data_IF_421298146977
#
_entry.id   IF_421298146977
#
_cell.length_a   1.000
_cell.length_b   1.000
_cell.length_c   1.000
_cell.angle_alpha   90.00
_cell.angle_beta   90.00
_cell.angle_gamma   90.00
#
_symmetry.space_group_name_H-M   'P 1'
#
loop_
_entity.id
_entity.type
_entity.pdbx_description
1 polymer ?
#
# COMPACT_ATOMS: atom_id res chain seq x y z
N UNK A 1 -1.98 -15.06 -30.43
CA UNK A 1 -0.39 -13.75 -31.02
C UNK A 1 0.07 -14.90 -32.32
N UNK A 2 -0.82 -15.11 -33.32
CA UNK A 2 -0.15 -16.32 -34.22
C UNK A 2 1.26 -15.02 -35.20
N UNK A 3 0.98 -13.82 -35.08
CA UNK A 3 1.89 -13.26 -36.14
C UNK A 3 2.76 -12.22 -35.26
N UNK A 4 3.57 -12.28 -34.42
CA UNK A 4 3.91 -12.07 -33.41
C UNK A 4 5.47 -11.95 -34.32
N UNK A 5 6.51 -12.92 -34.62
CA UNK A 5 7.63 -13.14 -34.95
C UNK A 5 7.41 -11.57 -36.43
N UNK A 6 6.75 -11.74 -37.59
CA UNK A 6 5.85 -10.99 -38.15
C UNK A 6 6.34 -9.82 -38.38
N UNK A 7 5.40 -9.25 -37.03
CA UNK A 7 5.68 -7.58 -36.50
C UNK A 7 7.17 -7.23 -35.92
N UNK A 8 7.41 -8.08 -34.61
CA UNK A 8 8.79 -7.89 -34.51
C UNK A 8 9.76 -7.43 -35.44
N UNK A 9 10.15 -8.59 -36.45
CA UNK A 9 11.05 -8.35 -37.80
C UNK A 9 10.87 -6.99 -38.38
N UNK A 10 9.27 -6.83 -38.43
CA UNK A 10 9.18 -5.31 -39.10
C UNK A 10 9.72 -4.10 -38.73
N UNK A 11 9.96 -4.35 -37.10
CA UNK A 11 10.07 -2.66 -35.65
C UNK A 11 11.59 -3.08 -36.02
N UNK A 12 12.07 -1.35 -35.95
CA UNK A 12 13.75 -1.06 -35.27
C UNK A 12 13.52 -0.13 -34.35
N UNK A 13 15.04 -0.21 -33.87
CA UNK A 13 14.94 0.26 -32.19
C UNK A 13 14.34 0.40 -31.46
N UNK A 14 14.42 1.45 -30.24
CA UNK A 14 13.28 0.95 -29.04
C UNK A 14 11.62 0.39 -29.39
N UNK A 15 11.53 0.74 -30.80
CA UNK A 15 9.78 0.01 -31.08
C UNK A 15 9.88 -1.56 -31.04
N UNK A 16 11.27 -2.05 -30.99
CA UNK A 16 11.50 -3.62 -31.03
C UNK A 16 11.18 -3.90 -29.93
N UNK A 17 12.17 -3.34 -28.58
CA UNK A 17 11.75 -3.48 -27.21
C UNK A 17 10.70 -3.48 -26.47
N UNK A 18 9.64 -2.63 -27.04
CA UNK A 18 8.52 -2.03 -26.64
C UNK A 18 7.45 -3.61 -27.53
N UNK A 19 7.72 -3.40 -28.73
CA UNK A 19 6.73 -4.65 -28.89
C UNK A 19 7.30 -6.47 -28.02
N UNK A 20 8.54 -6.32 -27.92
CA UNK A 20 9.34 -7.62 -26.93
C UNK A 20 8.73 -7.68 -25.45
N UNK A 21 8.47 -6.38 -24.87
CA UNK A 21 7.68 -6.16 -23.76
C UNK A 21 6.32 -6.74 -23.74
N UNK A 22 5.81 -5.92 -24.37
CA UNK A 22 4.32 -6.45 -25.00
C UNK A 22 3.95 -8.00 -24.83
N UNK A 23 4.99 -8.61 -25.76
CA UNK A 23 4.64 -10.13 -26.25
C UNK A 23 5.22 -11.17 -25.09
N UNK A 24 5.83 -10.51 -24.08
CA UNK A 24 6.59 -11.11 -22.60
C UNK A 24 5.15 -11.12 -21.58
N UNK A 25 4.59 -9.56 -21.72
CA UNK A 25 3.56 -9.28 -20.62
C UNK A 25 2.57 -10.24 -21.12
N UNK A 26 2.03 -9.90 -21.91
CA UNK A 26 0.65 -10.60 -22.89
C UNK A 26 0.67 -12.19 -22.44
N UNK A 27 2.02 -12.75 -22.72
CA UNK A 27 2.02 -14.50 -22.46
C UNK A 27 1.96 -14.72 -21.42
N UNK A 28 2.79 -13.56 -20.50
CA UNK A 28 2.30 -14.16 -18.86
C UNK A 28 0.72 -14.31 -18.43
N UNK A 29 0.23 -12.50 -19.03
CA UNK A 29 -1.01 -12.81 -18.74
C UNK A 29 -2.28 -13.71 -19.34
N UNK A 30 -1.85 -14.37 -20.80
CA UNK A 30 -2.56 -15.16 -21.51
C UNK A 30 -2.59 -16.73 -20.06
N UNK A 31 -2.15 -16.77 -20.08
CA UNK A 31 -1.55 -18.20 -18.87
C UNK A 31 -1.95 -17.62 -17.64
N UNK A 32 -2.20 -16.86 -17.10
CA UNK A 32 -3.01 -16.23 -15.70
C UNK A 32 -4.38 -16.24 -16.49
N UNK A 33 -4.50 -15.84 -17.77
CA UNK A 33 -6.33 -16.21 -17.78
C UNK A 33 -6.69 -17.51 -18.10
N UNK A 34 -5.91 -18.58 -18.85
CA UNK A 34 -5.96 -19.84 -18.83
C UNK A 34 -6.71 -20.29 -17.61
N UNK A 35 -5.09 -20.29 -16.61
CA UNK A 35 -5.58 -20.62 -15.21
C UNK A 35 -6.79 -20.31 -14.63
N UNK A 36 -6.83 -19.26 -15.01
CA UNK A 36 -8.22 -17.93 -14.30
C UNK A 36 -9.57 -19.27 -15.14
N UNK A 37 -9.40 -19.25 -16.43
CA UNK A 37 -10.69 -19.95 -16.97
C UNK A 37 -11.21 -21.41 -16.82
N UNK A 38 -9.57 -22.24 -16.50
CA UNK A 38 -10.06 -23.56 -15.74
C UNK A 38 -10.28 -23.60 -14.56
N UNK A 39 -9.58 -22.36 -13.85
CA UNK A 39 -10.39 -22.28 -12.13
C UNK A 39 -11.81 -21.51 -12.53
N UNK A 40 -12.64 -20.89 -13.42
CA UNK A 40 -13.95 -20.59 -13.60
C UNK A 40 -14.96 -22.07 -13.83
N UNK A 41 -14.40 -22.97 -14.67
CA UNK A 41 -14.82 -24.22 -14.95
C UNK A 41 -15.64 -24.78 -13.61
N UNK A 42 -14.73 -24.86 -12.33
CA UNK A 42 -15.05 -25.31 -11.38
C UNK A 42 -14.88 -24.42 -10.16
N UNK A 43 -15.75 -23.82 -9.94
CA UNK A 43 -15.89 -22.58 -9.16
C UNK A 43 -15.52 -23.06 -7.84
N UNK A 44 -16.08 -24.21 -7.51
CA UNK A 44 -15.74 -24.77 -6.17
C UNK A 44 -14.36 -24.56 -5.47
N UNK A 45 -13.54 -25.38 -6.86
CA UNK A 45 -12.31 -25.62 -6.60
C UNK A 45 -11.34 -24.77 -6.30
N UNK A 46 -11.72 -23.43 -7.41
CA UNK A 46 -10.75 -22.16 -7.99
C UNK A 46 -10.91 -21.83 -6.78
N UNK A 47 -11.76 -21.04 -6.51
CA UNK A 47 -12.16 -20.55 -4.82
C UNK A 47 -11.30 -21.25 -3.46
N UNK A 48 -10.96 -22.36 -3.29
CA UNK A 48 -10.35 -23.48 -2.21
C UNK A 48 -9.14 -23.08 -2.81
N UNK A 49 -8.57 -23.18 -4.33
CA UNK A 49 -7.11 -23.17 -4.03
C UNK A 49 -6.67 -21.97 -4.31
N UNK A 50 -7.66 -20.61 -4.85
CA UNK A 50 -7.19 -19.91 -4.57
C UNK A 50 -7.29 -18.91 -3.28
N UNK A 51 -8.20 -19.28 -2.41
CA UNK A 51 -7.79 -19.03 -0.87
C UNK A 51 -6.48 -19.60 -0.19
N UNK A 52 -6.38 -21.04 -0.53
CA UNK A 52 -5.21 -21.89 0.15
C UNK A 52 -3.90 -21.31 -0.24
N UNK A 53 -3.82 -20.64 -1.79
CA UNK A 53 -2.50 -20.03 -2.74
C UNK A 53 -2.16 -18.56 -2.49
N UNK A 54 -3.19 -17.75 -2.15
CA UNK A 54 -3.43 -16.31 -2.09
C UNK A 54 -3.95 -15.96 -0.70
N UNK A 55 -4.85 -16.89 -0.24
CA UNK A 55 -5.55 -16.27 0.81
C UNK A 55 -4.71 -15.87 2.00
N UNK A 56 -3.56 -16.21 2.50
CA UNK A 56 -2.50 -15.71 3.71
C UNK A 56 -1.58 -14.45 2.59
N UNK A 57 -1.87 -14.08 2.09
CA UNK A 57 -1.11 -13.40 1.06
C UNK A 57 -2.08 -12.02 1.51
N UNK A 58 -3.18 -12.25 1.02
CA UNK A 58 -4.55 -11.65 1.18
C UNK A 58 -4.39 -10.64 2.77
N UNK A 59 -4.74 -11.87 3.55
CA UNK A 59 -5.10 -11.38 4.91
C UNK A 59 -3.85 -10.67 5.80
N UNK A 60 -2.36 -11.44 5.38
CA UNK A 60 -1.43 -10.07 5.80
C UNK A 60 -1.28 -8.88 5.19
N UNK A 61 -1.55 -8.70 3.39
CA UNK A 61 -1.66 -7.38 3.33
C UNK A 61 -2.65 -6.43 3.45
N UNK A 62 -3.91 -7.27 4.00
CA UNK A 62 -5.15 -6.43 4.56
C UNK A 62 -5.09 -5.70 6.31
N UNK A 63 -4.33 -6.77 6.87
CA UNK A 63 -3.26 -6.27 8.22
C UNK A 63 -2.40 -4.84 8.06
N UNK A 64 -1.41 -5.11 7.15
CA UNK A 64 -0.90 -3.98 7.34
C UNK A 64 -1.17 -2.51 7.21
N UNK A 65 -2.24 -2.17 6.74
CA UNK A 65 -3.04 -1.03 6.76
C UNK A 65 -3.92 -0.92 8.17
N UNK A 66 -4.54 -1.76 8.65
CA UNK A 66 -5.10 -2.07 9.74
C UNK A 66 -3.82 -1.65 11.18
N UNK A 67 -3.01 -2.17 10.77
CA UNK A 67 -1.86 -1.89 11.93
C UNK A 67 -1.38 -0.75 11.63
N UNK A 68 -1.32 0.16 10.20
CA UNK A 68 -1.26 1.35 10.21
C UNK A 68 -1.74 2.58 11.18
N UNK A 69 -3.12 1.77 11.10
CA UNK A 69 -4.57 3.13 11.29
C UNK A 69 -3.82 2.88 12.65
N UNK A 70 -3.38 1.61 13.27
CA UNK A 70 -3.45 1.71 14.77
C UNK A 70 -2.26 3.07 15.78
N UNK A 71 -1.78 3.38 15.04
CA UNK A 71 -0.72 4.33 15.33
C UNK A 71 -1.51 5.64 15.77
N UNK A 72 -2.25 6.23 15.10
CA UNK A 72 -3.01 7.38 15.30
C UNK A 72 -4.02 7.15 16.28
N UNK A 73 -4.38 6.15 16.44
CA UNK A 73 -5.41 5.46 17.67
C UNK A 73 -4.49 5.48 18.79
N UNK A 74 -3.25 4.98 18.56
CA UNK A 74 -2.51 5.57 20.16
C UNK A 74 -2.26 6.51 20.97
N UNK A 75 -1.21 7.40 19.70
CA UNK A 75 -0.69 8.79 19.97
C UNK A 75 -1.48 9.77 19.50
N UNK A 76 -2.37 9.60 18.39
CA UNK A 76 -3.21 11.00 18.55
C UNK A 76 -2.75 12.08 17.23
N UNK A 77 -3.91 12.28 16.45
CA UNK A 77 -2.68 13.50 15.62
C UNK A 77 -2.31 14.73 15.99
N UNK A 78 -2.98 15.01 17.42
CA UNK A 78 -2.95 16.31 17.84
C UNK A 78 -3.49 16.72 18.61
N UNK A 79 -2.70 17.66 19.80
CA UNK A 79 -2.92 18.05 21.38
C UNK A 79 -4.91 17.77 21.47
N UNK A 80 -5.05 18.47 20.10
CA UNK A 80 -6.87 18.66 20.25
C UNK A 80 -7.41 17.54 19.84
N UNK A 81 -7.04 16.38 19.66
CA UNK A 81 -7.33 15.15 19.32
C UNK A 81 -6.26 13.71 19.81
N UNK A 82 -6.21 13.69 21.22
CA UNK A 82 -5.48 12.87 21.60
C UNK A 82 -5.79 11.74 21.65
N UNK A 83 -4.86 10.96 21.30
CA UNK A 83 -4.76 9.23 21.00
C UNK A 83 -5.27 8.60 22.44
N UNK A 84 -5.31 7.19 22.92
CA UNK A 84 -5.19 6.76 24.27
C UNK A 84 -3.89 6.73 24.92
N UNK A 85 -2.80 6.94 24.44
CA UNK A 85 -1.77 7.56 25.32
C UNK A 85 -1.72 9.06 25.90
N UNK A 86 -2.09 10.15 25.09
CA UNK A 86 -2.64 11.13 25.42
C UNK A 86 -0.94 11.98 25.51
N UNK A 87 -0.74 13.16 24.91
CA UNK A 87 -0.15 14.19 25.40
C UNK A 87 0.26 14.53 26.81
N UNK A 88 1.70 14.27 27.56
CA UNK A 88 1.43 14.85 28.88
C UNK A 88 0.87 16.43 28.85
N UNK A 89 -0.12 16.88 30.01
CA UNK A 89 -0.30 17.99 29.83
C UNK A 89 0.58 19.08 29.85
N UNK A 90 -0.26 20.31 29.24
CA UNK A 90 0.95 21.13 29.10
C UNK A 90 1.08 22.03 30.57
N UNK A 91 0.90 21.39 31.63
CA UNK A 91 1.11 22.27 32.98
C UNK A 91 2.25 21.54 33.60
N UNK A 92 2.72 20.28 32.83
CA UNK A 92 4.14 19.21 33.05
C UNK A 92 5.01 19.91 32.62
N UNK A 93 4.81 20.95 31.46
CA UNK A 93 6.44 21.58 30.68
C UNK A 93 6.96 22.71 31.89
N UNK A 94 8.20 22.79 32.26
CA UNK A 94 8.62 24.07 32.74
C UNK A 94 8.75 25.15 31.96
N UNK A 95 8.77 25.13 30.36
CA UNK A 95 8.53 26.58 29.61
C UNK A 95 7.79 25.81 28.67
N UNK A 96 6.55 26.90 27.99
CA UNK A 96 5.98 26.19 26.97
C UNK A 96 7.21 26.65 25.82
N UNK A 97 7.33 24.67 25.08
CA UNK A 97 7.75 25.16 23.83
C UNK A 97 9.35 24.27 23.88
N UNK A 98 9.92 24.31 25.04
CA UNK A 98 11.36 23.68 25.58
C UNK A 98 11.21 22.12 25.99
N UNK A 99 10.07 21.41 25.54
CA UNK A 99 9.65 19.63 25.99
C UNK A 99 10.35 19.50 27.07
N UNK A 100 10.74 20.29 28.26
CA UNK A 100 11.33 19.74 29.44
C UNK A 100 10.53 19.36 30.79
N UNK A 101 10.15 18.62 30.77
CA UNK A 101 9.13 18.21 32.00
C UNK A 101 9.39 19.14 33.70
N UNK A 102 8.66 19.34 33.82
CA UNK A 102 9.22 19.75 35.10
C UNK A 102 9.57 18.70 36.19
N UNK A 103 10.18 18.64 37.53
CA UNK A 103 11.45 17.80 38.17
C UNK A 103 10.76 17.31 39.44
N UNK A 104 9.06 17.85 39.86
CA UNK A 104 9.06 18.07 41.15
C UNK A 104 8.40 17.10 41.73
N UNK A 105 8.34 16.65 43.04
CA UNK A 105 7.72 15.51 43.53
C UNK A 105 6.09 15.38 42.94
N UNK A 106 6.03 13.47 42.13
CA UNK A 106 4.78 13.14 41.22
C UNK A 106 5.42 13.15 39.97
N UNK A 107 5.94 13.96 39.49
CA UNK A 107 6.09 14.32 38.46
C UNK A 107 7.62 13.65 37.81
N UNK A 108 8.29 13.65 38.01
CA UNK A 108 9.46 12.66 37.59
C UNK A 108 9.44 11.71 37.15
N UNK A 109 8.34 11.16 37.38
CA UNK A 109 7.88 9.66 36.22
C UNK A 109 6.99 9.74 35.62
N UNK A 110 6.50 11.14 35.06
CA UNK A 110 5.56 11.15 33.74
C UNK A 110 5.81 9.84 32.65
N UNK A 111 5.20 8.85 32.73
CA UNK A 111 5.19 7.58 31.60
C UNK A 111 5.17 7.74 30.38
N UNK A 112 4.30 9.14 29.64
CA UNK A 112 4.68 9.83 28.78
C UNK A 112 5.55 10.08 27.63
N UNK A 113 6.74 11.00 29.40
CA UNK A 113 7.51 11.31 28.58
C UNK A 113 9.13 11.01 27.27
N UNK A 114 8.19 9.42 27.29
CA UNK A 114 9.45 8.91 26.31
C UNK A 114 8.86 9.32 25.01
N UNK A 115 7.49 9.32 24.98
CA UNK A 115 6.62 9.46 23.73
C UNK A 115 6.94 11.03 23.25
N UNK A 116 7.06 12.10 24.33
CA UNK A 116 7.08 13.53 23.89
C UNK A 116 9.07 13.46 23.09
N UNK A 117 9.55 12.67 24.05
CA UNK A 117 10.74 12.72 23.53
C UNK A 117 11.50 12.17 22.49
N UNK A 118 10.64 11.17 21.65
CA UNK A 118 10.49 10.73 20.28
C UNK A 118 9.20 10.45 19.36
N UNK A 119 8.88 12.01 19.71
CA UNK A 119 7.51 12.66 18.84
C UNK A 119 7.44 12.13 17.51
N UNK A 120 8.81 13.21 17.30
CA UNK A 120 9.25 13.13 15.60
C UNK A 120 9.89 12.00 15.05
N UNK A 121 10.60 10.90 15.92
CA UNK A 121 10.62 10.09 15.06
C UNK A 121 9.15 9.08 15.03
N UNK A 122 8.24 9.13 15.89
CA UNK A 122 7.03 8.49 15.59
C UNK A 122 5.97 9.10 14.36
N UNK A 123 6.21 10.21 15.00
CA UNK A 123 5.62 11.14 13.17
C UNK A 123 5.71 10.49 11.88
N UNK A 124 7.33 11.04 11.81
CA UNK A 124 8.11 10.38 11.01
C UNK A 124 7.92 8.84 10.22
N UNK A 125 7.27 8.24 11.12
CA UNK A 125 7.21 6.75 10.83
C UNK A 125 6.17 6.86 10.78
N UNK A 126 4.88 7.24 10.63
CA UNK A 126 3.26 7.38 10.81
C UNK A 126 3.61 8.09 9.06
N UNK A 127 4.03 9.17 9.09
CA UNK A 127 4.05 10.06 7.57
C UNK A 127 4.70 9.08 6.57
N UNK A 128 5.91 8.24 6.94
CA UNK A 128 6.39 7.42 5.87
C UNK A 128 5.24 5.93 6.00
N UNK A 129 4.69 5.33 6.60
CA UNK A 129 3.60 4.68 6.41
C UNK A 129 2.60 4.85 5.43
N UNK A 130 1.87 6.39 5.96
CA UNK A 130 0.72 7.41 4.88
C UNK A 130 1.07 7.58 3.68
N UNK A 131 2.42 7.59 3.56
CA UNK A 131 3.22 7.83 2.06
C UNK A 131 2.95 6.65 1.19
N UNK A 132 3.48 5.47 2.27
CA UNK A 132 2.77 4.07 1.25
C UNK A 132 1.92 3.65 0.99
N UNK A 133 0.26 4.10 1.76
CA UNK A 133 -0.23 3.43 1.70
C UNK A 133 -1.46 4.47 0.27
N UNK A 134 -1.07 5.81 0.34
CA UNK A 134 -1.03 6.35 -0.94
C UNK A 134 -0.64 6.19 -2.08
N UNK A 135 0.16 5.80 -2.04
CA UNK A 135 1.07 5.12 -3.13
C UNK A 135 0.88 4.18 -3.82
N UNK A 136 0.14 3.09 -3.04
CA UNK A 136 -0.75 1.73 -3.08
C UNK A 136 -1.93 2.36 -3.91
N UNK A 137 -2.56 3.02 -3.21
CA UNK A 137 -3.70 3.01 -4.10
C UNK A 137 -3.94 4.17 -5.48
N UNK A 138 -3.23 5.16 -5.42
CA UNK A 138 -2.66 5.11 -6.59
C UNK A 138 -2.43 4.57 -7.77
N UNK A 139 -1.26 3.25 -7.27
CA UNK A 139 -1.24 2.40 -8.12
C UNK A 139 -2.16 1.29 -8.29
N UNK A 140 -3.40 1.03 -7.74
CA UNK A 140 -4.38 0.94 -8.11
C UNK A 140 -5.39 1.30 -9.39
N UNK A 141 -5.49 2.84 -8.72
CA UNK A 141 -5.70 3.73 -9.86
C UNK A 141 -5.24 3.76 -11.03
N UNK A 142 -3.90 3.79 -11.29
CA UNK A 142 -3.28 3.69 -12.38
C UNK A 142 -3.39 2.20 -13.45
N UNK A 143 -3.92 1.32 -12.82
CA UNK A 143 -3.89 0.06 -13.05
C UNK A 143 -5.53 0.18 -13.41
N UNK A 144 -6.46 0.07 -12.88
CA UNK A 144 -7.51 0.23 -13.55
C UNK A 144 -7.91 1.13 -14.85
N UNK A 145 -7.23 2.73 -14.83
CA UNK A 145 -7.35 3.56 -15.57
C UNK A 145 -6.72 2.68 -17.19
N UNK A 146 -5.70 1.94 -17.01
CA UNK A 146 -4.98 1.63 -18.14
C UNK A 146 -5.50 -0.12 -18.85
N UNK A 147 -6.37 -0.50 -18.17
CA UNK A 147 -7.19 -1.57 -17.92
C UNK A 147 -8.50 -0.20 -18.83
N UNK A 148 -9.20 0.38 -18.65
CA UNK A 148 -10.41 1.32 -19.14
C UNK A 148 -9.68 1.58 -20.47
N UNK A 149 -8.49 2.05 -20.55
CA UNK A 149 -7.95 2.40 -22.13
C UNK A 149 -7.86 1.25 -22.75
N UNK A 150 -7.21 0.16 -22.51
CA UNK A 150 -7.21 -1.18 -22.92
C UNK A 150 -8.24 -1.56 -23.60
N UNK A 151 -9.00 -1.68 -22.81
CA UNK A 151 -10.34 -1.94 -22.97
C UNK A 151 -11.27 -1.45 -24.07
N UNK A 152 -10.81 0.14 -24.07
CA UNK A 152 -11.99 0.94 -25.14
C UNK A 152 -11.13 0.97 -26.65
N UNK A 153 -9.78 0.59 -26.64
CA UNK A 153 -8.40 0.37 -27.52
C UNK A 153 -8.79 -1.12 -28.31
N UNK A 154 -9.30 -1.65 -27.37
CA UNK A 154 -9.48 -3.38 -28.16
C UNK A 154 -10.83 -3.26 -28.84
N UNK A 155 -11.76 -2.54 -28.28
CA UNK A 155 -13.21 -2.12 -29.19
C UNK A 155 -13.09 -1.37 -30.24
N UNK A 156 -12.45 -0.33 -30.21
CA UNK A 156 -12.21 0.29 -31.47
C UNK A 156 -11.26 -0.57 -32.72
N UNK A 157 -10.69 -1.57 -32.15
CA UNK A 157 -10.04 -1.77 -33.39
C UNK A 157 -10.81 -3.51 -33.88
N UNK A 158 -11.57 -3.98 -33.59
CA UNK A 158 -12.63 -5.30 -34.21
C UNK A 158 -13.64 -4.34 -35.31
#
# INVERSE_FOLDING_TARGET
>A
MKNYKKRYMRKKGLSKLDCYYENKIFRKFNNICDIGKKMQYDENLSKKVFLKKYGLGLIIFALIPVLGFIFPILFGFSRKFPGILGPCPLDHFKNSGTGEHKTDNGLQNCTTKWIEKKSDLIGNFENMIYIIIIKKEYLKFYINLYLRYKKVNISMSL
#
